data_IF_391669938674
#
_entry.id   IF_391669938674
#
_cell.length_a   1.000
_cell.length_b   1.000
_cell.length_c   1.000
_cell.angle_alpha   90.00
_cell.angle_beta   90.00
_cell.angle_gamma   90.00
#
_symmetry.space_group_name_H-M   'P 1'
#
loop_
_entity.id
_entity.type
_entity.pdbx_description
1 polymer ?
#
# COMPACT_ATOMS: atom_id res chain seq x y z
N UNK A 1 -32.15 -12.98 -28.12
CA UNK A 1 -32.00 -11.91 -29.29
C UNK A 1 -30.91 -11.33 -29.71
N UNK A 2 -29.97 -11.57 -30.09
CA UNK A 2 -28.75 -10.76 -30.37
C UNK A 2 -27.84 -9.52 -29.23
N UNK A 3 -27.06 -9.66 -28.42
CA UNK A 3 -26.36 -8.30 -27.97
C UNK A 3 -25.56 -8.48 -29.07
N UNK A 4 -25.39 -7.04 -29.76
CA UNK A 4 -24.99 -6.38 -30.70
C UNK A 4 -23.12 -6.62 -30.43
N UNK A 5 -22.64 -6.55 -31.13
CA UNK A 5 -20.83 -6.35 -31.12
C UNK A 5 -20.43 -4.79 -30.51
N UNK A 6 -21.58 -4.10 -31.13
CA UNK A 6 -22.35 -2.68 -30.63
C UNK A 6 -22.33 -2.34 -29.45
N UNK A 7 -22.82 -2.65 -28.83
CA UNK A 7 -22.77 -2.77 -26.92
C UNK A 7 -21.21 -2.98 -26.13
N UNK A 8 -20.27 -3.53 -26.89
CA UNK A 8 -19.16 -4.24 -26.41
C UNK A 8 -18.26 -3.05 -26.67
N UNK A 9 -18.41 -2.30 -27.59
CA UNK A 9 -17.03 -0.98 -28.24
C UNK A 9 -17.51 0.11 -27.31
N UNK A 10 -19.01 0.11 -27.15
CA UNK A 10 -19.38 1.75 -26.40
C UNK A 10 -19.27 1.06 -25.13
N UNK A 11 -19.15 0.00 -24.27
CA UNK A 11 -18.36 -0.03 -23.17
C UNK A 11 -16.96 0.36 -22.56
N UNK A 12 -16.33 0.47 -23.59
CA UNK A 12 -14.77 0.83 -23.36
C UNK A 12 -14.53 2.67 -23.12
N UNK A 13 -15.62 3.19 -23.98
CA UNK A 13 -15.51 4.45 -23.89
C UNK A 13 -16.49 5.17 -22.72
N UNK A 14 -17.08 4.26 -22.16
CA UNK A 14 -18.37 4.43 -21.26
C UNK A 14 -17.99 3.34 -19.83
N UNK A 15 -16.20 3.87 -19.79
CA UNK A 15 -15.78 2.69 -18.60
C UNK A 15 -15.77 3.41 -17.51
N UNK A 16 -17.09 5.17 -17.40
CA UNK A 16 -17.43 5.81 -16.57
C UNK A 16 -18.50 5.24 -15.52
N UNK A 17 -18.90 4.02 -16.33
CA UNK A 17 -20.91 3.93 -16.00
C UNK A 17 -20.96 2.17 -15.68
N UNK A 18 -19.58 1.53 -15.68
CA UNK A 18 -19.70 0.25 -15.10
C UNK A 18 -19.65 0.10 -13.48
N UNK A 19 -18.81 0.95 -13.27
CA UNK A 19 -19.44 1.12 -11.72
C UNK A 19 -20.65 1.69 -10.90
N UNK A 20 -21.74 1.77 -11.71
CA UNK A 20 -23.35 2.05 -11.30
C UNK A 20 -24.13 1.17 -11.05
N UNK A 21 -23.75 0.15 -12.54
CA UNK A 21 -24.79 -1.19 -12.52
C UNK A 21 -24.66 -2.44 -11.67
N UNK A 22 -23.33 -2.53 -10.49
CA UNK A 22 -22.89 -3.57 -9.73
C UNK A 22 -23.61 -3.03 -8.34
N UNK A 23 -24.08 -2.72 -7.75
CA UNK A 23 -24.68 -3.28 -6.16
C UNK A 23 -24.63 -4.16 -5.99
N UNK A 24 -24.58 -5.34 -6.88
CA UNK A 24 -24.16 -6.66 -6.34
C UNK A 24 -23.24 -6.98 -5.50
N UNK A 25 -23.09 -7.74 -4.71
CA UNK A 25 -21.94 -7.94 -4.14
C UNK A 25 -20.59 -8.70 -4.70
N UNK A 26 -19.49 -7.93 -5.27
CA UNK A 26 -18.49 -8.34 -5.97
C UNK A 26 -17.35 -9.18 -4.89
N UNK A 27 -17.45 -10.80 -5.21
CA UNK A 27 -16.67 -11.75 -5.02
C UNK A 27 -15.61 -11.46 -5.56
N UNK A 28 -14.55 -11.61 -5.04
CA UNK A 28 -13.18 -11.87 -5.12
C UNK A 28 -12.47 -12.84 -5.89
N UNK A 29 -13.25 -13.54 -6.02
CA UNK A 29 -12.88 -14.58 -7.43
C UNK A 29 -13.50 -13.75 -9.16
N UNK A 30 -14.11 -12.99 -9.00
CA UNK A 30 -15.54 -12.91 -10.24
C UNK A 30 -14.25 -11.61 -10.58
N UNK A 31 -13.58 -10.62 -9.50
CA UNK A 31 -12.74 -9.56 -9.73
C UNK A 31 -11.78 -10.29 -10.55
N UNK A 32 -10.67 -11.19 -10.13
CA UNK A 32 -9.93 -12.01 -10.15
C UNK A 32 -9.54 -12.67 -11.60
N UNK A 33 -11.06 -13.00 -12.17
CA UNK A 33 -11.28 -13.74 -13.04
C UNK A 33 -11.68 -12.51 -14.06
N UNK A 34 -12.12 -11.75 -13.90
CA UNK A 34 -12.15 -10.09 -14.78
C UNK A 34 -10.71 -9.78 -15.18
N UNK A 35 -9.87 -9.78 -14.13
CA UNK A 35 -8.65 -9.03 -14.52
C UNK A 35 -8.11 -10.07 -15.27
N UNK A 36 -8.01 -11.14 -15.48
CA UNK A 36 -7.24 -12.44 -16.16
C UNK A 36 -7.80 -12.62 -17.48
N UNK A 37 -9.16 -12.41 -17.76
CA UNK A 37 -9.95 -12.11 -18.63
C UNK A 37 -9.76 -10.76 -19.58
N UNK A 38 -9.68 -9.95 -18.82
CA UNK A 38 -9.43 -8.62 -19.58
C UNK A 38 -8.32 -7.63 -18.71
N UNK A 39 -7.21 -8.06 -18.99
CA UNK A 39 -5.36 -7.40 -18.81
C UNK A 39 -6.04 -6.28 -19.39
N UNK A 40 -6.22 -5.46 -20.34
CA UNK A 40 -6.72 -4.51 -20.87
C UNK A 40 -7.25 -3.06 -19.89
N UNK A 41 -8.36 -3.57 -19.34
CA UNK A 41 -8.63 -3.18 -17.98
C UNK A 41 -7.71 -2.27 -17.14
N UNK A 42 -6.52 -3.10 -16.77
CA UNK A 42 -5.65 -2.39 -15.92
C UNK A 42 -4.94 -1.11 -16.44
N UNK A 43 -4.60 -0.98 -17.72
CA UNK A 43 -4.12 -0.28 -18.28
C UNK A 43 -4.95 0.93 -18.59
N UNK A 44 -6.45 0.75 -19.26
CA UNK A 44 -7.36 1.36 -19.37
C UNK A 44 -7.68 2.40 -17.95
N UNK A 45 -7.79 2.03 -17.12
CA UNK A 45 -7.76 2.62 -15.41
C UNK A 45 -6.82 2.51 -14.80
N UNK A 46 -5.20 2.69 -15.48
CA UNK A 46 -4.77 3.29 -15.16
C UNK A 46 -4.22 4.38 -14.57
N UNK A 47 -4.25 3.93 -12.65
CA UNK A 47 -4.75 4.86 -11.53
C UNK A 47 -3.72 6.15 -11.55
N UNK A 48 -3.71 7.35 -12.27
CA UNK A 48 -2.91 8.19 -12.23
C UNK A 48 -2.36 9.35 -10.61
N UNK A 49 -3.70 9.14 -9.77
CA UNK A 49 -3.23 9.65 -8.56
C UNK A 49 -2.47 9.05 -7.92
N UNK A 50 -2.17 7.49 -7.69
CA UNK A 50 -1.36 6.74 -7.14
C UNK A 50 0.02 6.56 -7.68
N UNK A 51 0.01 6.82 -9.24
CA UNK A 51 0.86 6.59 -9.60
C UNK A 51 1.71 8.05 -9.67
N UNK A 52 1.51 9.45 -9.17
CA UNK A 52 2.01 10.86 -9.33
C UNK A 52 2.08 10.44 -7.47
N UNK A 53 1.36 10.42 -6.41
CA UNK A 53 1.99 10.33 -5.54
C UNK A 53 3.11 8.85 -5.16
N UNK A 54 2.72 7.89 -5.59
CA UNK A 54 4.10 6.96 -5.94
C UNK A 54 5.15 7.93 -5.89
N UNK A 55 5.32 7.82 -7.14
CA UNK A 55 6.23 8.98 -8.05
C UNK A 55 6.93 9.79 -6.95
N UNK A 56 6.00 10.86 -6.62
CA UNK A 56 6.47 12.17 -5.58
C UNK A 56 7.00 11.56 -4.19
N UNK A 57 6.44 10.42 -4.00
CA UNK A 57 6.94 9.99 -2.78
C UNK A 57 8.35 9.58 -3.06
N UNK A 58 8.77 8.56 -3.77
CA UNK A 58 10.06 8.16 -4.09
C UNK A 58 10.94 9.34 -4.67
N UNK A 59 10.44 10.58 -5.30
CA UNK A 59 11.69 11.15 -5.91
C UNK A 59 12.61 11.90 -4.40
N UNK A 60 11.16 11.91 -3.66
CA UNK A 60 11.79 12.70 -2.49
C UNK A 60 12.73 11.44 -1.83
N UNK A 61 12.67 10.32 -1.65
CA UNK A 61 13.35 9.18 -1.09
C UNK A 61 14.91 9.57 -1.45
N UNK A 62 15.12 9.29 -2.77
CA UNK A 62 15.76 9.23 -3.65
C UNK A 62 16.92 10.49 -3.94
N UNK A 63 15.84 11.95 -4.02
CA UNK A 63 16.29 13.16 -3.86
C UNK A 63 17.38 13.08 -2.25
N UNK A 64 16.99 12.53 -1.63
CA UNK A 64 17.20 13.00 0.29
C UNK A 64 18.73 12.04 0.22
N UNK A 65 18.53 11.00 -0.32
CA UNK A 65 19.52 9.84 0.20
C UNK A 65 20.78 10.05 -0.48
N UNK A 66 20.35 10.41 -2.05
CA UNK A 66 21.74 10.85 -3.02
C UNK A 66 22.37 12.21 -2.64
N UNK A 67 21.35 13.32 -1.82
CA UNK A 67 21.83 14.52 -0.96
C UNK A 67 23.25 14.05 -0.23
N UNK A 68 22.49 12.97 0.59
CA UNK A 68 23.45 12.72 2.27
C UNK A 68 24.59 12.10 1.53
N UNK A 69 24.87 10.87 0.24
CA UNK A 69 25.55 10.19 -0.36
C UNK A 69 26.87 11.34 -0.87
N UNK A 70 26.15 13.06 -1.02
CA UNK A 70 27.41 13.87 -1.61
C UNK A 70 27.54 13.76 -3.29
N UNK A 71 26.65 13.36 -3.90
CA UNK A 71 27.04 12.09 -5.04
C UNK A 71 26.56 13.72 -6.05
N UNK A 72 27.42 13.67 -7.42
CA UNK A 72 26.98 14.74 -7.95
C UNK A 72 25.69 14.82 -8.74
N UNK A 73 25.59 16.15 -9.08
CA UNK A 73 24.10 16.78 -9.33
C UNK A 73 23.75 15.99 -10.11
N UNK A 74 24.33 15.83 -11.70
CA UNK A 74 24.05 15.06 -13.00
C UNK A 74 23.59 13.62 -12.47
N UNK A 75 24.31 12.90 -11.78
CA UNK A 75 23.65 11.42 -11.36
C UNK A 75 22.48 11.54 -10.63
N UNK A 76 22.13 12.38 -9.28
CA UNK A 76 21.02 12.53 -8.94
C UNK A 76 19.92 12.74 -9.43
N UNK A 77 19.92 13.52 -10.45
CA UNK A 77 18.96 13.89 -11.54
C UNK A 77 18.56 12.73 -12.30
N UNK A 78 19.72 12.00 -12.92
CA UNK A 78 19.16 10.75 -13.91
C UNK A 78 18.50 9.35 -13.09
N UNK A 79 19.23 9.17 -11.83
CA UNK A 79 18.95 8.22 -10.77
C UNK A 79 17.48 8.86 -10.73
N UNK A 80 16.93 9.60 -9.93
CA UNK A 80 15.43 10.44 -9.90
C UNK A 80 14.47 9.85 -11.21
N UNK A 81 14.92 10.63 -12.09
CA UNK A 81 14.50 10.18 -13.55
C UNK A 81 13.98 8.59 -13.79
N UNK A 82 14.48 8.32 -14.01
CA UNK A 82 14.65 6.98 -14.41
C UNK A 82 13.65 6.32 -12.86
N UNK A 83 13.70 6.24 -11.43
CA UNK A 83 12.94 5.53 -10.77
C UNK A 83 11.65 6.35 -10.36
N UNK A 84 11.71 7.69 -11.14
CA UNK A 84 10.42 8.55 -11.32
C UNK A 84 9.70 7.68 -12.29
N UNK A 85 10.10 7.51 -13.44
CA UNK A 85 9.48 7.54 -14.80
C UNK A 85 9.24 5.98 -14.43
N UNK A 86 9.86 5.06 -14.20
CA UNK A 86 9.53 3.47 -13.73
C UNK A 86 8.66 3.33 -12.81
N UNK A 87 8.63 4.03 -11.71
CA UNK A 87 7.50 4.33 -10.56
C UNK A 87 6.16 4.88 -10.62
N UNK A 88 6.10 5.57 -11.44
CA UNK A 88 5.28 6.66 -12.26
C UNK A 88 4.39 5.20 -12.80
N UNK A 89 4.88 4.51 -13.72
CA UNK A 89 3.63 3.77 -14.59
C UNK A 89 3.86 2.48 -14.05
N UNK A 90 4.73 2.24 -12.77
CA UNK A 90 4.18 0.73 -11.73
C UNK A 90 3.50 1.16 -10.96
N UNK A 91 3.46 2.62 -10.00
CA UNK A 91 2.40 2.42 -9.05
C UNK A 91 1.06 2.60 -9.55
N UNK A 92 0.81 3.19 -10.83
CA UNK A 92 -0.43 3.78 -11.57
C UNK A 92 -0.90 1.95 -11.53
N UNK A 93 -0.27 1.11 -12.27
CA UNK A 93 -0.97 -0.42 -12.66
C UNK A 93 -1.45 -0.89 -11.14
N UNK A 94 -0.04 -0.90 -10.26
CA UNK A 94 -0.52 -1.35 -8.91
C UNK A 94 -1.72 -0.59 -8.21
N UNK A 95 -2.25 0.65 -8.28
CA UNK A 95 -3.09 1.79 -8.03
C UNK A 95 -4.60 1.09 -8.90
N UNK A 96 -4.42 1.00 -10.19
CA UNK A 96 -5.40 0.32 -11.07
C UNK A 96 -5.83 -0.87 -9.94
N UNK A 97 -4.96 -1.65 -10.23
CA UNK A 97 -5.44 -3.46 -9.42
C UNK A 97 -5.80 -3.59 -8.03
N UNK A 98 -5.40 -2.49 -7.18
CA UNK A 98 -6.02 -2.20 -5.85
C UNK A 98 -7.50 -1.59 -6.01
N UNK A 99 -7.32 -0.63 -6.57
CA UNK A 99 -8.99 0.19 -7.07
C UNK A 99 -9.92 -0.92 -7.60
N UNK A 100 -9.45 -2.00 -8.23
CA UNK A 100 -10.23 -3.11 -8.69
C UNK A 100 -10.87 -4.09 -7.59
N UNK A 101 -10.15 -4.42 -6.48
CA UNK A 101 -10.50 -5.21 -5.35
C UNK A 101 -11.22 -3.98 -4.45
N UNK A 102 -11.12 -3.07 -4.52
CA UNK A 102 -11.87 -2.16 -3.18
C UNK A 102 -13.35 -2.60 -2.68
N UNK A 103 -14.22 -2.92 -3.59
CA UNK A 103 -15.63 -3.45 -3.09
C UNK A 103 -15.50 -4.79 -3.20
N UNK A 104 -14.47 -5.58 -3.42
CA UNK A 104 -14.54 -6.63 -3.20
C UNK A 104 -15.01 -7.37 -1.63
N UNK A 105 -15.02 -8.59 -1.93
CA UNK A 105 -16.24 -9.06 -0.81
C UNK A 105 -15.84 -10.79 -0.56
N UNK A 106 -15.30 -11.32 0.24
CA UNK A 106 -14.68 -10.46 1.60
C UNK A 106 -13.71 -9.53 1.74
N UNK A 107 -13.90 -8.86 2.31
CA UNK A 107 -13.31 -7.41 2.45
C UNK A 107 -11.29 -7.79 3.18
N UNK A 108 -11.48 -9.19 3.52
CA UNK A 108 -10.16 -8.98 4.55
C UNK A 108 -9.68 -10.08 3.50
N UNK A 109 -10.12 -11.06 2.60
CA UNK A 109 -9.67 -11.94 1.46
C UNK A 109 -8.79 -11.24 1.00
N UNK A 110 -9.61 -10.00 0.22
CA UNK A 110 -9.28 -9.00 -1.26
C UNK A 110 -7.63 -8.40 -0.38
N UNK A 111 -8.14 -7.84 1.06
CA UNK A 111 -6.94 -7.08 1.62
C UNK A 111 -5.35 -8.13 1.50
N UNK A 112 -5.64 -9.15 1.83
CA UNK A 112 -5.09 -10.27 1.39
C UNK A 112 -4.13 -10.57 0.21
N UNK A 113 -5.00 -10.43 -0.77
CA UNK A 113 -4.49 -10.64 -2.18
C UNK A 113 -3.63 -9.77 -2.77
N UNK A 114 -3.97 -8.76 -1.87
CA UNK A 114 -3.71 -7.08 -2.91
C UNK A 114 -2.11 -6.82 -2.06
N UNK A 115 -2.28 -6.75 -0.73
CA UNK A 115 -0.94 -6.94 0.35
C UNK A 115 0.31 -7.77 -0.11
N UNK A 116 -0.11 -9.09 -0.49
CA UNK A 116 0.40 -10.21 -1.50
C UNK A 116 1.30 -10.00 -2.31
N UNK A 117 0.16 -9.63 -3.80
CA UNK A 117 0.34 -9.99 -5.20
C UNK A 117 0.85 -8.40 -5.77
N UNK A 118 1.05 -7.53 -4.72
CA UNK A 118 1.35 -6.10 -5.14
C UNK A 118 2.98 -6.33 -4.70
N UNK A 119 3.39 -6.92 -3.62
CA UNK A 119 5.14 -7.15 -3.09
C UNK A 119 5.86 -7.90 -4.26
N UNK A 120 4.74 -9.08 -4.22
CA UNK A 120 5.57 -10.22 -5.35
C UNK A 120 5.64 -9.28 -7.13
N UNK A 121 4.29 -8.92 -7.32
CA UNK A 121 4.93 -7.92 -8.46
C UNK A 121 6.18 -6.65 -8.38
N UNK A 122 5.91 -6.05 -7.66
CA UNK A 122 6.57 -4.83 -7.32
C UNK A 122 8.27 -5.52 -7.75
N UNK A 123 8.49 -6.47 -6.75
CA UNK A 123 9.78 -7.55 -6.58
C UNK A 123 10.15 -8.09 -7.47
N UNK A 124 8.82 -8.94 -8.50
CA UNK A 124 9.60 -9.60 -9.82
C UNK A 124 9.70 -8.68 -10.78
N UNK A 125 8.99 -7.21 -10.77
CA UNK A 125 9.79 -6.16 -11.94
C UNK A 125 11.13 -5.54 -11.03
N UNK A 126 11.28 -5.45 -10.05
CA UNK A 126 12.40 -5.17 -9.59
C UNK A 126 14.03 -6.30 -9.57
N UNK A 127 13.68 -7.15 -9.57
CA UNK A 127 14.36 -8.50 -9.84
C UNK A 127 14.36 -8.38 -11.48
N UNK A 128 13.62 -8.49 -12.07
CA UNK A 128 14.11 -8.18 -13.74
C UNK A 128 14.64 -6.88 -14.68
N UNK A 129 14.24 -6.13 -13.76
CA UNK A 129 15.28 -4.81 -13.80
C UNK A 129 16.47 -4.87 -13.99
N UNK A 130 16.93 -5.29 -12.77
CA UNK A 130 18.18 -5.37 -12.08
C UNK A 130 18.83 -6.63 -13.08
N UNK A 131 18.45 -7.78 -13.56
CA UNK A 131 18.85 -8.60 -14.23
C UNK A 131 19.07 -7.94 -15.03
N UNK A 132 18.32 -7.84 -16.02
CA UNK A 132 18.47 -6.25 -17.36
C UNK A 132 19.73 -5.97 -17.19
N UNK A 133 19.83 -5.02 -16.12
CA UNK A 133 20.52 -4.32 -15.82
C UNK A 133 22.33 -4.86 -16.10
N UNK A 134 22.25 -6.22 -15.20
CA UNK A 134 23.57 -6.75 -14.95
C UNK A 134 23.83 -7.27 -15.89
N UNK A 135 22.99 -8.01 -16.85
CA UNK A 135 23.66 -8.72 -18.01
C UNK A 135 23.52 -7.99 -19.12
N UNK A 136 22.94 -6.67 -19.57
CA UNK A 136 22.99 -5.75 -21.06
C UNK A 136 23.17 -4.34 -20.53
N UNK A 137 23.40 -3.91 -19.69
CA UNK A 137 23.86 -2.50 -19.30
C UNK A 137 25.09 -2.45 -18.33
N UNK A 138 25.47 -3.11 -17.86
CA UNK A 138 26.44 -3.27 -17.01
C UNK A 138 27.68 -1.99 -17.27
N UNK A 139 28.20 -2.20 -18.72
CA UNK A 139 29.21 -1.36 -18.89
C UNK A 139 28.19 0.19 -19.12
N UNK A 140 27.15 0.69 -18.86
CA UNK A 140 27.08 1.81 -18.83
C UNK A 140 26.16 2.06 -17.01
N UNK A 141 25.91 1.41 -16.58
CA UNK A 141 25.19 1.62 -15.12
C UNK A 141 25.85 0.29 -14.23
N UNK A 142 27.15 0.75 -13.92
CA UNK A 142 27.70 0.03 -12.88
C UNK A 142 26.75 -0.63 -11.65
N UNK A 143 26.37 -1.99 -11.19
CA UNK A 143 25.66 -2.67 -10.16
C UNK A 143 26.32 -2.36 -8.77
N UNK A 144 25.47 -1.60 -8.24
CA UNK A 144 26.25 -1.93 -6.70
C UNK A 144 26.34 -3.63 -6.13
N UNK A 145 27.78 -4.02 -5.86
CA UNK A 145 28.31 -5.12 -5.18
C UNK A 145 27.93 -4.98 -3.57
N UNK A 146 27.00 -5.12 -3.28
CA UNK A 146 27.22 -5.27 -1.49
C UNK A 146 25.81 -5.68 -0.79
N UNK A 147 26.34 -6.31 0.49
CA UNK A 147 25.22 -7.52 0.89
C UNK A 147 24.36 -6.31 1.87
N UNK A 148 24.19 -5.23 1.79
CA UNK A 148 23.29 -4.34 1.93
C UNK A 148 21.99 -4.77 0.72
N UNK A 149 22.21 -5.02 0.24
CA UNK A 149 20.74 -5.37 -1.15
C UNK A 149 19.88 -6.38 -0.43
N UNK A 150 20.21 -7.25 0.31
CA UNK A 150 19.38 -8.54 0.89
C UNK A 150 19.00 -7.56 2.26
N UNK A 151 19.66 -7.15 2.75
CA UNK A 151 18.80 -6.27 4.32
C UNK A 151 18.07 -5.57 3.64
N UNK A 152 17.96 -4.52 2.86
CA UNK A 152 17.17 -3.79 2.07
C UNK A 152 16.04 -3.87 1.52
N UNK A 153 16.04 -5.47 0.86
CA UNK A 153 14.83 -6.20 0.25
C UNK A 153 13.60 -6.62 1.45
N UNK A 154 14.32 -6.56 2.51
CA UNK A 154 12.76 -7.44 3.41
C UNK A 154 12.26 -6.50 4.39
N UNK A 155 13.24 -4.82 4.29
CA UNK A 155 12.66 -4.23 5.04
C UNK A 155 11.48 -3.37 3.91
N UNK A 156 11.90 -3.28 2.53
CA UNK A 156 11.14 -2.95 1.13
C UNK A 156 10.26 -4.22 1.51
N UNK A 157 9.90 -5.37 1.53
CA UNK A 157 8.80 -6.02 1.21
C UNK A 157 8.03 -5.45 2.75
N UNK A 158 8.00 -5.07 3.99
CA UNK A 158 7.63 -4.86 5.02
C UNK A 158 6.50 -3.25 4.53
N UNK A 159 7.87 -2.61 3.78
CA UNK A 159 7.16 -1.47 3.95
C UNK A 159 6.22 -1.40 2.48
N UNK A 160 6.24 -2.44 1.58
CA UNK A 160 5.38 -2.72 0.36
C UNK A 160 4.27 -3.31 1.28
N UNK A 161 4.19 -4.16 1.88
CA UNK A 161 2.90 -4.77 2.33
C UNK A 161 2.11 -3.79 3.32
N UNK A 162 2.69 -2.95 4.19
CA UNK A 162 1.56 -1.71 4.70
C UNK A 162 1.63 -0.92 3.82
N UNK A 163 2.46 -0.46 2.26
CA UNK A 163 1.76 0.44 2.12
C UNK A 163 0.54 -0.08 1.16
N UNK A 164 0.42 -1.51 0.33
CA UNK A 164 -0.74 -2.02 0.06
C UNK A 164 -1.79 -2.06 0.62
N UNK A 165 -1.55 -2.56 1.74
CA UNK A 165 -2.79 -2.46 3.01
C UNK A 165 -3.30 -0.91 2.96
N UNK A 166 -2.73 0.08 3.38
CA UNK A 166 -3.30 1.72 3.42
C UNK A 166 -3.37 1.87 2.00
N UNK A 167 -2.92 1.68 1.11
CA UNK A 167 -3.72 1.50 -0.49
C UNK A 167 -5.01 1.32 -0.77
N UNK A 168 -5.18 -0.29 -0.20
CA UNK A 168 -6.33 -0.60 -0.67
C UNK A 168 -7.42 -0.36 0.63
N UNK A 169 -6.97 0.67 1.87
CA UNK A 169 -7.58 1.33 2.91
C UNK A 169 -8.30 2.64 1.74
N UNK A 170 -7.51 3.32 1.69
CA UNK A 170 -7.93 4.55 1.34
C UNK A 170 -8.97 4.45 0.01
N UNK A 171 -8.47 3.73 -0.94
CA UNK A 171 -9.29 3.12 -1.78
C UNK A 171 -11.00 2.75 -1.35
N UNK A 172 -10.96 2.33 -0.29
CA UNK A 172 -12.06 1.90 0.21
C UNK A 172 -12.56 3.09 0.59
N UNK A 173 -12.38 4.17 1.41
CA UNK A 173 -13.01 5.04 1.73
C UNK A 173 -13.32 6.34 0.90
N UNK A 174 -13.32 5.77 -0.78
CA UNK A 174 -13.23 6.71 -1.56
C UNK A 174 -11.81 7.60 -1.76
N UNK A 175 -10.88 7.10 -1.67
CA UNK A 175 -9.97 8.17 -1.87
C UNK A 175 -8.95 7.95 -2.36
N UNK A 176 -8.09 8.05 -3.46
CA UNK A 176 -7.66 8.00 -4.77
C UNK A 176 -8.48 7.22 -6.11
N UNK A 177 -9.42 7.28 -5.96
CA UNK A 177 -9.89 6.90 -7.17
C UNK A 177 -10.33 7.62 -8.31
N UNK A 178 -10.00 7.20 -9.51
CA UNK A 178 -10.17 7.50 -10.94
C UNK A 178 -11.35 6.71 -11.90
N UNK A 179 -11.62 7.12 -12.37
CA UNK A 179 -12.54 6.66 -13.72
C UNK A 179 -13.65 5.72 -12.92
N UNK A 180 -14.46 6.45 -11.77
CA UNK A 180 -15.32 5.74 -10.40
C UNK A 180 -16.27 6.31 -10.45
N UNK A 181 -16.84 6.74 -11.38
CA UNK A 181 -17.98 7.61 -11.67
C UNK A 181 -18.60 8.69 -10.92
N UNK A 182 -19.15 8.70 -9.54
CA UNK A 182 -19.46 9.58 -8.76
C UNK A 182 -18.62 9.43 -7.50
N UNK A 183 -18.22 8.55 -7.15
CA UNK A 183 -17.00 8.13 -5.96
C UNK A 183 -15.65 8.82 -6.39
N UNK A 184 -15.53 9.68 -7.76
CA UNK A 184 -14.03 10.01 -8.24
C UNK A 184 -13.99 11.63 -7.67
N UNK A 185 -13.45 11.68 -6.54
CA UNK A 185 -13.42 13.27 -6.12
C UNK A 185 -12.09 14.24 -6.98
N UNK A 186 -11.96 15.27 -6.49
CA UNK A 186 -10.99 15.79 -6.88
C UNK A 186 -9.18 15.44 -6.46
N UNK A 187 -8.40 15.42 -6.85
CA UNK A 187 -6.59 15.07 -6.35
C UNK A 187 -6.82 15.88 -5.11
N UNK A 188 -7.37 17.35 -5.15
CA UNK A 188 -6.95 18.12 -3.66
C UNK A 188 -8.36 17.91 -2.31
N UNK A 189 -9.22 17.35 -2.99
CA UNK A 189 -10.02 16.79 -1.41
C UNK A 189 -9.49 15.34 -1.35
N UNK A 190 -9.06 14.37 -1.99
CA UNK A 190 -8.38 13.38 -1.58
C UNK A 190 -7.58 13.92 -0.46
N UNK A 191 -6.34 14.52 -1.33
CA UNK A 191 -5.16 14.99 -0.13
C UNK A 191 -5.54 15.68 1.06
N UNK A 192 -6.66 16.38 0.92
CA UNK A 192 -6.87 16.84 2.50
C UNK A 192 -7.54 15.36 3.55
N UNK A 193 -8.20 14.85 2.87
CA UNK A 193 -8.49 13.66 3.41
C UNK A 193 -7.47 12.37 3.66
N UNK A 194 -6.26 12.23 3.05
CA UNK A 194 -5.32 11.16 3.45
C UNK A 194 -4.66 11.86 4.83
N UNK A 195 -5.01 12.72 5.65
CA UNK A 195 -3.73 13.00 6.90
C UNK A 195 -5.18 12.41 8.32
N UNK A 196 -6.60 12.22 7.47
CA UNK A 196 -7.23 11.82 8.57
C UNK A 196 -7.13 10.55 8.22
N UNK A 197 -7.10 9.79 7.15
CA UNK A 197 -7.02 8.31 6.68
C UNK A 197 -5.57 7.65 7.53
N UNK A 198 -4.60 8.60 7.63
CA UNK A 198 -3.53 8.45 8.32
C UNK A 198 -3.61 7.87 9.44
N UNK A 199 -4.00 9.17 9.98
CA UNK A 199 -4.71 8.50 11.82
C UNK A 199 -5.57 7.71 12.07
N UNK A 200 -6.87 7.38 11.10
CA UNK A 200 -7.85 6.72 11.32
C UNK A 200 -6.93 4.66 11.46
N UNK A 201 -6.05 5.01 10.43
CA UNK A 201 -5.18 3.38 9.85
C UNK A 201 -4.12 3.38 11.04
N UNK A 202 -3.01 4.24 11.19
CA UNK A 202 -2.80 3.96 12.83
C UNK A 202 -3.54 3.80 13.96
N UNK A 203 -4.27 4.11 14.20
CA UNK A 203 -5.02 4.22 15.82
C UNK A 203 -5.86 3.18 15.56
N UNK A 204 -5.88 2.31 14.54
CA UNK A 204 -6.83 1.30 13.97
C UNK A 204 -6.56 -0.08 15.19
N UNK A 205 -5.81 -0.15 15.37
CA UNK A 205 -5.15 -1.22 16.36
C UNK A 205 -5.22 -1.10 18.18
N UNK A 206 -4.67 0.62 18.15
CA UNK A 206 -4.37 0.47 19.68
C UNK A 206 -6.03 0.64 20.07
N UNK A 207 -7.21 0.95 19.24
CA UNK A 207 -8.40 1.36 19.22
C UNK A 207 -8.89 0.11 19.66
N UNK A 208 -8.92 -1.11 18.96
CA UNK A 208 -9.68 -1.95 19.26
C UNK A 208 -9.31 -2.51 20.05
N UNK A 209 -7.84 -2.90 20.42
CA UNK A 209 -7.69 -3.39 21.90
C UNK A 209 -8.23 -2.81 23.03
N UNK A 210 -8.33 -1.54 22.46
CA UNK A 210 -9.19 -0.67 23.93
C UNK A 210 -10.83 -1.30 24.06
N UNK A 211 -11.59 -1.09 22.92
CA UNK A 211 -12.56 -2.13 22.78
C UNK A 211 -12.64 -3.50 23.27
N UNK A 212 -11.78 -4.16 22.91
CA UNK A 212 -12.05 -5.86 23.71
C UNK A 212 -11.60 -5.70 25.14
N UNK A 213 -10.54 -4.60 25.66
CA UNK A 213 -10.37 -4.74 26.71
C UNK A 213 -11.76 -4.22 27.58
N UNK A 214 -12.38 -3.12 26.84
CA UNK A 214 -14.13 -2.54 27.54
C UNK A 214 -14.80 -3.92 27.70
N UNK A 215 -14.90 -4.66 26.50
CA UNK A 215 -15.75 -5.81 26.83
C UNK A 215 -15.49 -6.85 27.29
N UNK A 216 -14.17 -6.87 27.94
CA UNK A 216 -13.51 -8.08 28.88
C UNK A 216 -13.29 -9.28 28.08
N UNK A 217 -12.83 -8.82 26.55
CA UNK A 217 -12.68 -9.93 25.50
C UNK A 217 -11.00 -9.71 25.48
N UNK A 218 -10.51 -10.22 27.37
CA UNK A 218 -8.97 -9.69 27.31
C UNK A 218 -7.93 -10.56 26.17
N UNK A 219 -8.70 -12.03 25.85
CA UNK A 219 -7.78 -12.74 24.82
C UNK A 219 -7.47 -12.34 23.55
N UNK A 220 -8.44 -11.56 22.71
CA UNK A 220 -8.83 -10.84 21.90
C UNK A 220 -7.32 -9.95 22.04
N UNK A 221 -7.42 -8.82 23.29
CA UNK A 221 -6.60 -7.76 23.84
C UNK A 221 -5.18 -8.38 23.53
N UNK A 222 -4.80 -9.49 24.19
CA UNK A 222 -4.01 -10.25 24.75
C UNK A 222 -3.00 -10.46 23.43
N UNK A 223 -3.68 -11.40 22.36
CA UNK A 223 -3.82 -11.89 21.24
C UNK A 223 -3.06 -10.77 20.39
N UNK A 224 -4.22 -10.10 19.67
CA UNK A 224 -3.84 -8.62 19.13
C UNK A 224 -2.26 -7.99 19.30
N UNK A 225 -2.24 -7.46 20.92
CA UNK A 225 -0.76 -7.01 21.22
C UNK A 225 0.47 -8.07 21.14
N UNK A 226 0.36 -9.22 21.30
CA UNK A 226 1.39 -10.15 21.20
C UNK A 226 1.82 -10.58 19.79
N UNK A 227 0.27 -10.94 19.05
CA UNK A 227 0.70 -11.18 17.68
C UNK A 227 1.31 -9.74 16.61
N UNK A 228 1.21 -8.60 17.06
CA UNK A 228 1.91 -7.37 16.63
C UNK A 228 2.96 -7.37 16.83
N UNK A 229 3.85 -7.68 18.24
CA UNK A 229 5.12 -7.39 18.78
C UNK A 229 5.90 -8.39 17.74
N UNK A 230 5.74 -9.72 17.62
CA UNK A 230 6.19 -11.24 17.38
C UNK A 230 5.78 -10.69 15.84
N UNK A 231 5.27 -10.35 15.25
CA UNK A 231 5.08 -9.98 13.63
C UNK A 231 6.21 -9.17 13.35
N UNK A 232 6.46 -7.75 14.44
CA UNK A 232 7.29 -6.95 13.31
C UNK A 232 8.38 -7.85 13.91
N UNK A 233 8.61 -8.38 15.08
CA UNK A 233 9.95 -9.11 15.43
C UNK A 233 10.43 -10.03 14.43
N UNK A 234 10.02 -10.48 13.66
CA UNK A 234 10.14 -11.93 13.54
C UNK A 234 10.31 -11.44 11.67
N UNK A 235 9.65 -10.56 11.22
CA UNK A 235 9.46 -9.47 10.14
C UNK A 235 10.99 -8.90 10.18
N UNK A 236 11.23 -8.20 11.27
CA UNK A 236 12.27 -7.47 11.36
C UNK A 236 13.81 -7.92 11.82
N UNK A 237 13.85 -8.93 12.71
CA UNK A 237 14.66 -10.05 12.60
C UNK A 237 15.28 -10.99 11.56
N UNK A 238 14.20 -11.61 10.96
CA UNK A 238 14.77 -12.19 9.81
C UNK A 238 15.27 -11.51 8.34
N UNK A 239 14.82 -9.92 8.47
CA UNK A 239 14.77 -9.47 7.29
C UNK A 239 16.86 -8.86 6.90
N UNK A 240 17.05 -8.84 8.94
CA UNK A 240 18.46 -8.65 9.10
C UNK A 240 19.30 -9.71 9.65
N UNK A 241 18.91 -10.89 9.42
CA UNK A 241 19.48 -11.96 9.85
C UNK A 241 20.41 -12.37 10.58
N UNK A 242 19.58 -11.37 12.21
CA UNK A 242 20.20 -11.55 13.32
C UNK A 242 18.47 -11.54 14.46
N UNK A 243 18.85 -12.80 15.13
CA UNK A 243 17.83 -13.18 15.69
C UNK A 243 18.11 -11.95 17.12
N UNK A 244 18.74 -11.64 17.60
CA UNK A 244 19.24 -10.93 19.01
C UNK A 244 18.25 -9.57 18.15
N UNK A 245 18.44 -9.11 17.19
CA UNK A 245 17.30 -8.19 16.75
C UNK A 245 15.68 -8.24 16.67
N UNK A 246 15.47 -9.27 16.44
CA UNK A 246 14.06 -9.78 16.55
C UNK A 246 13.71 -9.57 17.89
N UNK A 247 14.35 -10.05 18.80
CA UNK A 247 14.01 -9.44 20.15
C UNK A 247 13.88 -8.31 20.83
N UNK A 248 14.93 -7.13 20.39
CA UNK A 248 14.73 -5.66 20.15
C UNK A 248 13.93 -5.53 19.86
N UNK A 249 13.32 -5.73 18.89
CA UNK A 249 12.26 -4.96 17.86
C UNK A 249 10.94 -5.44 18.10
N UNK A 250 10.51 -6.38 18.74
CA UNK A 250 9.45 -7.16 19.09
C UNK A 250 8.98 -6.38 20.35
N UNK A 251 10.45 -5.98 21.54
CA UNK A 251 10.27 -5.41 22.99
C UNK A 251 9.75 -3.96 22.18
N UNK A 252 10.59 -3.19 21.02
CA UNK A 252 10.14 -2.06 20.50
C UNK A 252 9.04 -1.85 19.98
N UNK A 253 8.45 -2.52 19.51
CA UNK A 253 7.00 -2.28 18.99
C UNK A 253 6.29 -2.56 19.79
N UNK A 254 6.28 -3.38 21.00
CA UNK A 254 5.10 -3.73 21.98
C UNK A 254 5.57 -2.29 22.52
N UNK A 255 6.43 -1.55 23.26
CA UNK A 255 6.78 -0.61 23.46
C UNK A 255 5.79 0.86 23.14
N UNK A 256 5.73 0.77 21.76
CA UNK A 256 5.27 1.78 20.80
C UNK A 256 3.61 1.85 20.76
N UNK A 257 3.12 0.34 21.20
CA UNK A 257 1.67 -0.01 20.78
C UNK A 257 0.81 0.11 22.03
N UNK A 258 2.06 0.03 23.33
CA UNK A 258 1.71 -0.14 24.93
C UNK A 258 1.35 2.41 24.86
N UNK A 259 2.04 2.43 24.31
CA UNK A 259 2.60 4.15 24.41
C UNK A 259 0.85 4.71 22.90
N UNK A 260 0.78 4.21 22.15
CA UNK A 260 -0.44 4.42 21.17
C UNK A 260 -1.50 4.09 22.30
N UNK A 261 -1.47 2.72 23.01
CA UNK A 261 -3.22 2.27 23.37
C UNK A 261 -3.55 3.98 24.29
N UNK A 262 -1.99 4.19 25.42
CA UNK A 262 -2.20 4.79 26.50
C UNK A 262 -2.47 5.73 25.78
N UNK A 263 -2.01 6.76 24.89
CA UNK A 263 -2.13 8.24 23.91
C UNK A 263 -4.22 8.11 23.88
N UNK A 264 -4.67 6.88 23.02
CA UNK A 264 -5.79 7.26 22.85
C UNK A 264 -6.26 6.75 23.53
N UNK A 265 -6.24 5.71 25.16
CA UNK A 265 -6.79 5.59 26.11
C UNK A 265 -7.21 7.07 27.13
N UNK A 266 -6.07 8.21 27.30
CA UNK A 266 -6.16 9.28 27.98
C UNK A 266 -7.17 9.97 26.77
N UNK A 267 -6.87 10.47 25.65
CA UNK A 267 -7.52 11.05 24.91
C UNK A 267 -9.20 10.78 24.86
N UNK A 268 -9.40 9.67 24.63
CA UNK A 268 -11.28 9.34 24.85
C UNK A 268 -11.56 9.63 26.48
N UNK A 269 -10.61 9.10 27.60
CA UNK A 269 -11.24 9.85 28.67
C UNK A 269 -11.17 11.30 29.10
N UNK A 270 -10.10 12.21 28.15
CA UNK A 270 -10.33 13.83 28.49
C UNK A 270 -11.60 13.82 27.54
N UNK A 271 -11.77 13.87 26.44
CA UNK A 271 -12.92 14.16 25.38
C UNK A 271 -14.03 13.77 25.83
N UNK A 272 -14.48 12.74 26.82
CA UNK A 272 -15.79 12.32 27.79
C UNK A 272 -15.69 13.56 28.69
N UNK A 273 -14.62 13.95 29.59
CA UNK A 273 -14.82 14.40 30.74
C UNK A 273 -15.38 16.58 30.07
N UNK A 274 -14.62 16.64 29.22
CA UNK A 274 -14.83 17.72 28.29
C UNK A 274 -16.15 17.69 27.74
N UNK A 275 -16.95 16.87 26.80
CA UNK A 275 -18.38 16.49 26.20
C UNK A 275 -19.47 16.59 27.38
N UNK A 276 -19.23 16.52 28.78
CA UNK A 276 -19.99 16.20 29.39
C UNK A 276 -20.07 17.66 30.40
N UNK A 277 -19.63 18.91 29.78
CA UNK A 277 -19.91 20.11 30.19
C UNK A 277 -20.57 21.17 29.29
#
# INVERSE_FOLDING_TARGET
>A
MSTSFHEIHQSVADAENLESVHDQQISVADVFLSLVRHPTQVIARWNWKSAFLGALLRASFYFTVYQAAREKGIVILTAVLVEVSFRFMTSGISGALVQSFRKARPAWIATIIITVTLPIFSHTVEFVTHYAQEEYFSDVLPAAQNSARQQAFAVSVLVSVLSAMFNIFMMRNGVLLVGAGEDSKSFISDLRNIPYLVSEFTLFLPKQIIIFLKELKFHYAIGSFLFFGFSVGAILGASRGKWSWAYSTTIGSWAILLGAIIIVFAGQQLYRLFSRK
#
